data_IF_901645945490
#
_entry.id   IF_901645945490
#
_cell.length_a   1.000
_cell.length_b   1.000
_cell.length_c   1.000
_cell.angle_alpha   90.00
_cell.angle_beta   90.00
_cell.angle_gamma   90.00
#
_symmetry.space_group_name_H-M   'P 1'
#
loop_
_entity.id
_entity.type
_entity.pdbx_description
1 polymer ?
#
# COMPACT_ATOMS: atom_id res chain seq x y z
N UNK A 1 0.56 -28.90 1.88
CA UNK A 1 1.90 -28.80 2.01
C UNK A 1 2.11 -27.64 1.08
N UNK A 2 1.62 -27.42 -0.78
CA UNK A 2 2.10 -26.29 -1.41
C UNK A 2 0.76 -25.47 -1.03
N UNK A 3 -0.04 -25.36 -0.21
CA UNK A 3 -0.45 -23.93 0.24
C UNK A 3 0.06 -23.31 0.97
N UNK A 4 0.80 -23.47 1.87
CA UNK A 4 1.64 -22.49 2.37
C UNK A 4 2.49 -22.11 2.11
N UNK A 5 2.90 -22.01 0.85
CA UNK A 5 4.22 -21.98 -0.30
C UNK A 5 2.96 -20.15 -1.14
N UNK A 6 1.90 -20.69 -1.26
CA UNK A 6 1.40 -19.51 -2.08
C UNK A 6 0.74 -18.00 -0.72
N UNK A 7 0.88 -18.43 0.37
CA UNK A 7 0.75 -17.67 2.01
C UNK A 7 2.18 -17.21 1.78
N UNK A 8 3.27 -17.75 1.76
CA UNK A 8 4.68 -17.30 1.33
C UNK A 8 4.93 -16.94 0.55
N UNK A 9 4.55 -16.89 -0.50
CA UNK A 9 5.05 -15.91 -1.90
C UNK A 9 4.60 -14.41 -1.89
N UNK A 10 2.81 -14.01 -1.16
CA UNK A 10 2.90 -13.22 -0.84
C UNK A 10 3.78 -12.26 0.30
N UNK A 11 4.13 -12.77 1.32
CA UNK A 11 5.91 -12.61 2.20
C UNK A 11 6.51 -12.62 1.57
N UNK A 12 7.11 -13.27 0.59
CA UNK A 12 8.21 -13.11 -0.23
C UNK A 12 8.83 -12.42 -0.95
N UNK A 13 7.53 -11.52 -1.68
CA UNK A 13 7.45 -10.51 -2.34
C UNK A 13 8.34 -9.27 -1.70
N UNK A 14 7.79 -9.14 -0.06
CA UNK A 14 8.63 -7.92 0.81
C UNK A 14 9.77 -8.42 0.71
N UNK A 15 10.45 -9.58 0.50
CA UNK A 15 11.99 -9.87 0.70
C UNK A 15 13.24 -9.92 -0.14
N UNK A 16 12.90 -9.75 -1.48
CA UNK A 16 13.59 -9.78 -2.50
C UNK A 16 14.06 -8.89 -3.09
N UNK A 17 13.93 -7.87 -2.67
CA UNK A 17 14.40 -6.55 -4.14
C UNK A 17 15.24 -5.73 -3.29
N UNK A 18 15.93 -6.19 -1.77
CA UNK A 18 17.15 -5.58 -1.05
C UNK A 18 18.14 -6.37 -1.23
N UNK A 19 18.62 -7.41 -2.13
CA UNK A 19 19.74 -7.88 -2.68
C UNK A 19 20.36 -7.58 -3.72
N UNK A 20 21.02 -6.65 -4.22
CA UNK A 20 22.38 -6.81 -5.27
C UNK A 20 22.28 -5.98 -5.56
N UNK A 21 23.36 -4.48 -5.46
CA UNK A 21 24.31 -3.73 -5.37
C UNK A 21 24.72 -3.18 -4.47
N UNK A 22 26.26 -3.91 -4.23
CA UNK A 22 27.12 -3.17 -3.35
C UNK A 22 27.02 -2.91 -1.88
N UNK A 23 27.82 -3.55 -1.13
CA UNK A 23 28.79 -3.53 -0.08
C UNK A 23 29.05 -2.27 0.14
N UNK A 24 29.44 -1.65 1.18
CA UNK A 24 30.47 -0.82 1.91
C UNK A 24 29.96 -0.49 2.75
N UNK A 25 29.70 -1.12 4.42
CA UNK A 25 30.15 -0.77 5.66
C UNK A 25 29.72 0.73 6.38
N UNK A 26 28.10 0.61 7.14
CA UNK A 26 28.19 0.49 8.58
C UNK A 26 27.02 1.13 9.12
N UNK A 27 26.61 0.75 10.17
CA UNK A 27 25.55 0.68 11.26
C UNK A 27 24.37 0.97 10.64
N UNK A 28 23.66 -0.19 11.24
CA UNK A 28 22.09 -0.35 11.81
C UNK A 28 21.88 1.16 12.43
N UNK A 29 20.67 2.30 11.79
CA UNK A 29 20.01 2.53 13.26
C UNK A 29 18.07 1.99 12.26
N UNK A 30 17.55 1.11 12.91
CA UNK A 30 16.24 1.47 13.05
C UNK A 30 15.71 2.54 13.39
N UNK A 31 14.61 3.61 13.41
CA UNK A 31 14.20 4.59 13.42
C UNK A 31 12.40 4.37 13.39
N UNK A 32 12.25 4.40 14.42
CA UNK A 32 11.13 4.88 15.07
C UNK A 32 10.32 5.89 14.88
N UNK A 33 9.09 5.34 14.11
CA UNK A 33 8.19 7.00 13.52
C UNK A 33 7.41 7.29 15.09
N UNK A 34 7.92 7.80 15.93
CA UNK A 34 6.96 8.46 16.46
C UNK A 34 7.16 9.76 16.79
N UNK A 35 5.75 10.42 15.96
CA UNK A 35 5.80 12.34 15.68
C UNK A 35 4.58 12.16 17.08
N UNK A 36 4.78 12.53 18.06
CA UNK A 36 3.77 12.97 19.16
C UNK A 36 3.54 14.58 18.64
N UNK A 37 1.92 14.75 18.15
CA UNK A 37 2.13 16.33 17.78
C UNK A 37 1.53 17.11 18.94
N UNK A 38 1.84 17.61 20.10
CA UNK A 38 1.10 18.21 20.87
C UNK A 38 0.41 19.23 20.95
N UNK A 39 -1.18 19.08 20.71
CA UNK A 39 -2.13 19.94 20.62
C UNK A 39 -3.05 20.53 21.71
N UNK A 40 -2.32 21.11 22.79
CA UNK A 40 -3.20 21.08 23.82
C UNK A 40 -3.81 22.20 23.94
N UNK A 41 -5.35 22.37 23.71
CA UNK A 41 -6.05 23.61 24.20
C UNK A 41 -7.67 23.30 24.64
N UNK A 42 -8.01 23.41 25.62
CA UNK A 42 -9.82 23.88 25.85
C UNK A 42 -10.72 22.31 26.37
N UNK A 43 -10.92 22.52 27.42
CA UNK A 43 -12.32 22.66 28.28
C UNK A 43 -13.39 22.04 27.95
N UNK A 44 -13.47 20.73 28.71
CA UNK A 44 -14.82 20.75 29.69
C UNK A 44 -15.25 19.58 30.49
N UNK A 45 -15.04 19.84 31.88
CA UNK A 45 -16.22 19.45 32.81
C UNK A 45 -16.42 17.70 33.21
N UNK A 46 -15.61 17.42 34.18
CA UNK A 46 -16.47 17.22 35.42
C UNK A 46 -17.13 15.96 35.40
N UNK A 47 -17.31 14.64 35.84
CA UNK A 47 -17.74 14.61 37.61
C UNK A 47 -16.90 13.47 37.73
N UNK A 48 -16.49 12.68 38.92
CA UNK A 48 -16.24 12.59 40.08
C UNK A 48 -17.45 11.15 40.38
N UNK A 49 -16.34 9.89 40.49
CA UNK A 49 -16.38 8.99 42.01
C UNK A 49 -17.12 7.99 41.81
N UNK A 50 -16.01 7.28 42.93
CA UNK A 50 -16.21 5.80 43.43
C UNK A 50 -16.52 4.34 43.11
N UNK A 51 -15.64 3.77 43.09
CA UNK A 51 -14.80 2.89 44.01
C UNK A 51 -15.58 1.60 44.76
N UNK A 52 -15.02 0.63 44.55
CA UNK A 52 -15.24 -0.24 45.61
C UNK A 52 -16.18 -1.45 45.24
N UNK A 53 -15.58 -2.82 45.22
CA UNK A 53 -15.09 -3.95 46.16
C UNK A 53 -16.21 -4.89 46.08
N UNK A 54 -15.55 -6.20 45.57
CA UNK A 54 -15.64 -7.57 45.87
C UNK A 54 -16.43 -8.40 46.75
N UNK A 55 -16.75 -9.58 46.25
CA UNK A 55 -16.95 -10.87 47.08
C UNK A 55 -17.86 -11.48 47.63
N UNK A 56 -18.91 -12.02 47.61
CA UNK A 56 -18.74 -13.41 48.23
C UNK A 56 -19.64 -14.57 47.39
N UNK A 57 -18.97 -15.81 47.52
CA UNK A 57 -19.45 -16.95 47.79
C UNK A 57 -21.04 -17.45 48.20
N UNK A 58 -21.52 -18.44 47.70
CA UNK A 58 -22.12 -20.24 47.74
C UNK A 58 -22.79 -20.37 47.00
N UNK A 59 -22.69 -21.78 46.40
CA UNK A 59 -22.68 -23.33 46.70
C UNK A 59 -24.23 -23.31 48.09
N UNK A 60 -24.84 -23.89 48.01
CA UNK A 60 -24.79 -25.54 46.61
C UNK A 60 -26.65 -26.29 46.94
N UNK A 61 -26.97 -26.74 46.21
CA UNK A 61 -27.34 -28.18 46.36
C UNK A 61 -27.72 -28.78 45.28
N UNK A 62 -27.67 -30.39 45.22
CA UNK A 62 -27.22 -31.44 44.29
C UNK A 62 -29.23 -32.35 44.88
N UNK A 63 -29.75 -32.55 43.79
CA UNK A 63 -29.86 -34.17 44.22
C UNK A 63 -31.07 -34.67 42.51
N UNK A 64 -30.07 -36.29 42.61
CA UNK A 64 -30.70 -36.41 41.19
C UNK A 64 -32.06 -37.37 41.67
N UNK A 65 -32.87 -38.29 40.32
CA UNK A 65 -33.68 -39.63 40.26
C UNK A 65 -33.95 -39.36 38.63
N UNK A 66 -32.91 -40.67 37.64
CA UNK A 66 -33.73 -41.59 37.52
C UNK A 66 -35.13 -41.92 36.71
N UNK A 67 -34.52 -42.68 35.47
CA UNK A 67 -35.33 -43.95 34.97
C UNK A 67 -36.40 -43.58 34.29
N UNK A 68 -36.64 -43.66 32.82
CA UNK A 68 -37.24 -45.64 31.82
C UNK A 68 -38.24 -44.78 31.27
N UNK A 69 -38.70 -45.20 29.90
CA UNK A 69 -39.03 -46.03 29.11
C UNK A 69 -40.67 -46.23 29.28
N UNK A 70 -41.16 -46.06 27.79
CA UNK A 70 -41.88 -46.81 27.68
C UNK A 70 -42.59 -46.65 26.06
N UNK A 71 -42.53 -47.13 24.77
CA UNK A 71 -43.39 -47.09 24.01
C UNK A 71 -45.02 -46.91 23.88
N UNK A 72 -46.27 -46.62 23.16
CA UNK A 72 -46.53 -47.01 21.72
C UNK A 72 -47.91 -46.29 20.93
N UNK A 73 -47.79 -46.78 19.94
CA UNK A 73 -48.87 -46.58 18.93
C UNK A 73 -50.01 -45.53 18.66
N UNK A 74 -49.80 -45.93 16.91
CA UNK A 74 -50.44 -46.08 15.84
C UNK A 74 -51.03 -44.03 15.34
N UNK A 75 -50.97 -43.81 13.89
CA UNK A 75 -51.84 -44.49 12.69
C UNK A 75 -51.25 -43.97 11.74
N UNK A 76 -52.03 -45.02 10.84
CA UNK A 76 -51.75 -44.49 9.39
C UNK A 76 -52.43 -43.67 8.23
N UNK A 77 -51.67 -43.01 7.29
CA UNK A 77 -52.35 -42.84 6.20
C UNK A 77 -51.40 -42.77 5.11
N UNK A 78 -52.27 -43.56 3.67
CA UNK A 78 -51.19 -43.67 2.56
C UNK A 78 -51.78 -42.59 1.15
N UNK A 79 -50.33 -42.71 0.59
CA UNK A 79 -50.66 -42.15 -0.97
C UNK A 79 -49.73 -40.61 -1.37
N UNK A 80 -49.08 -40.91 -2.14
CA UNK A 80 -48.07 -40.06 -2.95
C UNK A 80 -46.45 -39.87 -2.54
N UNK A 81 -46.07 -41.13 -2.72
CA UNK A 81 -44.53 -41.17 -2.77
C UNK A 81 -44.22 -40.10 -3.46
N UNK A 82 -42.99 -39.04 -3.04
CA UNK A 82 -42.29 -38.35 -3.73
C UNK A 82 -41.29 -39.09 -4.62
N UNK A 83 -40.74 -39.10 -5.68
CA UNK A 83 -39.66 -39.54 -6.63
C UNK A 83 -38.60 -39.83 -5.12
N UNK A 84 -38.03 -40.55 -4.98
CA UNK A 84 -36.87 -40.94 -4.07
C UNK A 84 -36.31 -40.07 -4.94
N UNK A 85 -35.97 -38.71 -3.69
CA UNK A 85 -34.57 -38.23 -3.77
C UNK A 85 -33.18 -38.99 -3.12
N UNK A 86 -32.52 -39.62 -4.44
CA UNK A 86 -31.93 -40.02 -3.19
C UNK A 86 -30.71 -39.60 -3.22
N UNK A 87 -30.57 -39.17 -1.85
CA UNK A 87 -28.91 -38.19 -1.19
C UNK A 87 -27.79 -38.91 -1.50
N UNK A 88 -27.12 -38.50 -2.17
CA UNK A 88 -25.86 -39.13 -2.08
C UNK A 88 -24.83 -38.29 -0.41
N UNK A 89 -24.57 -39.43 0.26
CA UNK A 89 -23.26 -38.89 1.44
C UNK A 89 -22.13 -38.60 0.99
N UNK A 90 -21.25 -37.46 0.48
CA UNK A 90 -20.45 -37.19 0.04
C UNK A 90 -19.90 -36.30 1.33
N UNK A 91 -18.28 -36.21 1.65
CA UNK A 91 -17.85 -35.09 2.37
C UNK A 91 -17.20 -34.12 1.44
N UNK A 92 -16.84 -32.76 2.18
CA UNK A 92 -16.50 -31.68 1.00
C UNK A 92 -15.25 -32.16 0.46
N UNK A 93 -14.21 -32.66 1.57
CA UNK A 93 -12.88 -33.26 0.58
C UNK A 93 -13.68 -34.23 -0.72
N UNK A 94 -14.25 -35.19 -0.45
CA UNK A 94 -14.80 -36.07 -2.01
C UNK A 94 -15.58 -35.38 -2.71
N UNK A 95 -16.02 -34.20 -2.71
CA UNK A 95 -16.34 -33.47 -3.67
C UNK A 95 -15.58 -32.97 -4.19
N UNK A 96 -14.62 -31.54 -3.30
CA UNK A 96 -13.12 -31.40 -3.77
C UNK A 96 -12.59 -32.05 -4.78
N UNK A 97 -12.44 -33.38 -4.44
CA UNK A 97 -11.84 -34.77 -5.27
C UNK A 97 -12.45 -34.87 -7.01
N UNK A 98 -13.63 -34.67 -6.80
CA UNK A 98 -14.81 -34.91 -8.22
C UNK A 98 -14.12 -33.75 -8.42
N UNK A 99 -14.37 -32.28 -8.29
CA UNK A 99 -14.16 -31.65 -8.94
C UNK A 99 -12.62 -31.62 -9.29
N UNK A 100 -11.76 -31.62 -8.07
CA UNK A 100 -9.73 -31.52 -8.70
C UNK A 100 -9.89 -32.27 -10.64
N UNK A 101 -10.42 -33.56 -10.28
CA UNK A 101 -10.23 -34.89 -11.17
C UNK A 101 -11.26 -34.45 -12.30
N UNK A 102 -11.90 -33.70 -12.50
CA UNK A 102 -12.74 -33.56 -13.48
C UNK A 102 -13.86 -34.49 -13.36
N UNK A 103 -14.74 -34.71 -12.38
CA UNK A 103 -15.72 -35.97 -12.59
C UNK A 103 -17.02 -35.49 -12.81
N UNK A 104 -17.49 -35.10 -13.55
CA UNK A 104 -18.16 -34.31 -14.80
C UNK A 104 -19.80 -34.59 -14.36
N UNK A 105 -19.96 -36.26 -14.28
CA UNK A 105 -21.02 -37.14 -13.80
C UNK A 105 -21.22 -37.12 -12.74
N UNK A 106 -20.45 -37.18 -11.36
CA UNK A 106 -21.06 -37.18 -10.27
C UNK A 106 -21.19 -35.95 -10.09
N UNK A 107 -20.35 -34.88 -10.44
CA UNK A 107 -20.97 -33.46 -9.54
C UNK A 107 -22.07 -33.30 -10.14
N UNK A 108 -22.46 -33.47 -11.99
CA UNK A 108 -23.99 -33.38 -12.62
C UNK A 108 -25.18 -34.56 -11.48
N UNK A 109 -24.70 -35.16 -10.92
CA UNK A 109 -25.75 -35.78 -10.11
C UNK A 109 -25.76 -35.52 -8.76
N UNK A 110 -24.76 -34.43 -8.20
CA UNK A 110 -24.69 -34.06 -6.98
C UNK A 110 -25.54 -32.39 -6.91
N UNK A 111 -25.74 -32.28 -7.98
CA UNK A 111 -26.31 -31.13 -8.29
C UNK A 111 -28.21 -31.39 -8.35
N UNK A 112 -28.33 -32.33 -9.26
CA UNK A 112 -29.64 -32.71 -9.54
C UNK A 112 -30.59 -33.68 -8.73
N UNK A 113 -29.11 -34.05 -7.89
CA UNK A 113 -30.00 -34.92 -6.51
C UNK A 113 -30.83 -33.68 -5.50
N UNK A 114 -29.96 -32.54 -5.76
CA UNK A 114 -29.77 -31.53 -4.37
C UNK A 114 -28.83 -32.01 -3.12
N UNK A 115 -27.69 -32.81 -3.14
CA UNK A 115 -26.61 -33.03 -2.45
C UNK A 115 -25.70 -32.21 -2.16
N UNK A 116 -25.20 -31.26 -3.52
CA UNK A 116 -24.89 -30.50 -3.60
C UNK A 116 -25.57 -28.94 -3.70
N UNK A 117 -25.27 -27.90 -2.93
CA UNK A 117 -25.55 -26.84 -2.91
C UNK A 117 -24.76 -25.80 -3.98
N UNK A 118 -24.65 -25.33 -5.07
CA UNK A 118 -23.96 -25.05 -5.89
C UNK A 118 -23.01 -23.76 -5.30
N UNK A 119 -23.60 -23.01 -3.91
CA UNK A 119 -22.98 -22.27 -3.35
C UNK A 119 -23.13 -22.36 -2.00
N UNK A 120 -22.73 -23.10 -1.47
CA UNK A 120 -22.08 -23.67 -0.17
C UNK A 120 -20.54 -23.71 -0.06
N UNK A 121 -20.04 -23.16 0.85
CA UNK A 121 -18.25 -23.72 1.35
C UNK A 121 -17.89 -24.97 1.03
N UNK A 122 -17.38 -25.46 0.27
CA UNK A 122 -16.70 -26.25 0.28
C UNK A 122 -15.19 -26.23 1.09
N UNK A 123 -15.26 -27.37 1.74
CA UNK A 123 -13.87 -27.12 3.15
C UNK A 123 -14.08 -27.01 4.34
N UNK A 124 -12.33 -26.95 4.77
CA UNK A 124 -12.40 -27.16 6.62
C UNK A 124 -12.20 -25.23 6.43
N UNK A 125 -11.99 -25.32 7.77
CA UNK A 125 -12.18 -23.70 8.68
C UNK A 125 -11.02 -22.40 7.88
N UNK A 126 -10.73 -23.39 7.16
CA UNK A 126 -8.91 -22.53 6.46
C UNK A 126 -9.13 -22.47 4.90
N UNK A 127 -10.35 -23.39 4.23
CA UNK A 127 -10.24 -23.60 2.68
C UNK A 127 -11.23 -23.33 2.24
N UNK A 128 -12.42 -22.98 2.74
CA UNK A 128 -13.51 -22.67 2.51
C UNK A 128 -13.68 -21.88 0.99
N UNK A 129 -14.21 -22.21 0.33
CA UNK A 129 -14.40 -21.66 -1.15
C UNK A 129 -16.31 -22.70 -1.87
N UNK A 130 -16.42 -21.85 -2.81
CA UNK A 130 -17.68 -22.38 -3.04
C UNK A 130 -17.12 -23.72 -4.24
N UNK A 131 -18.19 -24.01 -4.77
CA UNK A 131 -17.58 -25.44 -6.07
C UNK A 131 -17.06 -24.82 -6.91
N UNK A 132 -17.82 -23.31 -7.50
CA UNK A 132 -17.22 -22.28 -8.42
C UNK A 132 -16.24 -21.68 -8.18
N UNK A 133 -15.68 -21.36 -7.20
CA UNK A 133 -14.34 -21.32 -6.77
C UNK A 133 -13.57 -22.40 -7.01
N UNK A 134 -13.78 -23.59 -6.18
CA UNK A 134 -12.79 -24.71 -6.71
C UNK A 134 -12.67 -25.22 -8.37
N UNK A 135 -13.76 -25.57 -8.97
CA UNK A 135 -13.87 -25.57 -9.93
C UNK A 135 -12.44 -24.79 -11.08
N UNK A 136 -12.75 -23.55 -10.89
CA UNK A 136 -11.78 -22.41 -11.32
C UNK A 136 -10.46 -22.52 -11.00
N UNK A 137 -10.40 -22.65 -9.77
CA UNK A 137 -8.54 -23.27 -9.38
C UNK A 137 -8.26 -24.65 -9.84
N UNK A 138 -9.14 -25.39 -10.41
CA UNK A 138 -8.74 -26.63 -10.82
C UNK A 138 -8.71 -26.32 -12.64
N UNK A 139 -9.51 -25.37 -13.02
CA UNK A 139 -9.30 -25.31 -14.42
C UNK A 139 -10.49 -26.36 -14.96
N UNK A 140 -11.77 -26.63 -14.28
CA UNK A 140 -12.16 -27.44 -14.69
C UNK A 140 -13.49 -27.25 -15.96
N UNK A 141 -13.51 -26.45 -17.01
CA UNK A 141 -14.28 -25.48 -17.85
C UNK A 141 -16.03 -26.32 -17.57
N UNK A 142 -16.37 -27.50 -17.71
CA UNK A 142 -17.51 -27.94 -18.07
C UNK A 142 -17.97 -28.25 -16.57
N UNK A 143 -17.36 -28.56 -15.44
CA UNK A 143 -17.88 -28.19 -14.27
C UNK A 143 -17.81 -26.56 -14.28
N UNK A 144 -17.29 -25.57 -14.52
CA UNK A 144 -17.43 -24.04 -13.85
C UNK A 144 -18.95 -23.81 -15.15
N UNK A 145 -19.31 -24.51 -16.10
CA UNK A 145 -20.27 -23.75 -17.35
C UNK A 145 -21.66 -24.34 -16.86
N UNK A 146 -21.83 -25.68 -16.17
CA UNK A 146 -22.65 -26.14 -15.63
C UNK A 146 -23.37 -26.16 -14.25
N UNK A 147 -22.22 -25.19 -13.18
CA UNK A 147 -22.64 -24.73 -12.00
C UNK A 147 -23.48 -23.05 -12.63
N UNK A 148 -22.38 -22.72 -13.33
CA UNK A 148 -23.45 -21.40 -13.74
C UNK A 148 -24.78 -21.40 -14.09
N UNK A 149 -25.10 -22.38 -15.01
CA UNK A 149 -26.26 -22.92 -15.51
C UNK A 149 -27.35 -23.33 -14.57
N UNK A 150 -26.71 -23.65 -13.48
CA UNK A 150 -27.35 -24.37 -11.97
C UNK A 150 -27.62 -22.78 -10.58
N UNK A 151 -27.19 -21.55 -11.34
CA UNK A 151 -27.25 -20.47 -10.47
C UNK A 151 -26.49 -20.51 -9.51
N UNK A 152 -24.99 -21.04 -9.73
CA UNK A 152 -23.63 -20.88 -8.57
C UNK A 152 -23.96 -19.14 -8.56
N UNK A 153 -23.97 -18.20 -8.38
CA UNK A 153 -23.25 -17.28 -7.90
C UNK A 153 -22.37 -16.79 -8.49
N UNK A 154 -22.18 -16.09 -9.60
CA UNK A 154 -20.93 -15.50 -10.07
C UNK A 154 -19.93 -14.54 -9.02
N UNK A 155 -20.72 -13.99 -8.50
CA UNK A 155 -20.18 -13.00 -7.26
C UNK A 155 -19.96 -13.22 -6.20
N UNK A 156 -20.51 -14.40 -5.86
CA UNK A 156 -19.92 -14.78 -4.38
C UNK A 156 -18.90 -14.96 -3.37
N UNK A 157 -18.66 -14.42 -2.86
CA UNK A 157 -17.00 -13.56 -2.28
C UNK A 157 -16.48 -14.80 -1.37
N UNK A 158 -15.75 -15.79 -1.16
CA UNK A 158 -14.90 -16.20 -0.48
C UNK A 158 -14.63 -15.84 0.87
N UNK A 159 -14.95 -16.19 2.28
CA UNK A 159 -15.55 -16.26 3.54
C UNK A 159 -14.25 -15.20 3.86
N UNK A 160 -13.45 -15.67 4.01
CA UNK A 160 -12.03 -15.85 4.66
C UNK A 160 -11.41 -13.76 3.91
N UNK A 161 -11.10 -14.40 2.67
CA UNK A 161 -10.63 -13.50 1.80
C UNK A 161 -11.10 -12.53 0.99
N UNK A 162 -12.43 -12.25 0.89
CA UNK A 162 -13.53 -11.64 -0.56
C UNK A 162 -13.19 -12.09 -1.72
N UNK A 163 -12.44 -13.17 -1.97
CA UNK A 163 -12.25 -13.39 -3.43
C UNK A 163 -13.40 -13.43 -3.67
N UNK A 164 -13.50 -12.82 -5.06
CA UNK A 164 -14.75 -13.21 -5.79
C UNK A 164 -14.21 -14.84 -7.09
N UNK A 165 -15.09 -14.96 -7.95
CA UNK A 165 -14.51 -16.00 -8.31
C UNK A 165 -13.77 -15.48 -9.96
N UNK A 166 -13.75 -14.55 -9.99
CA UNK A 166 -13.13 -13.48 -11.45
C UNK A 166 -11.67 -13.39 -10.77
N UNK A 167 -11.49 -13.16 -9.11
CA UNK A 167 -10.20 -12.87 -8.92
C UNK A 167 -9.53 -14.41 -9.01
N UNK A 168 -10.01 -15.86 -8.61
CA UNK A 168 -9.77 -16.73 -8.57
C UNK A 168 -9.22 -17.34 -10.15
N UNK A 169 -10.00 -16.64 -11.00
CA UNK A 169 -9.62 -16.88 -12.75
C UNK A 169 -8.08 -16.54 -13.32
N UNK A 170 -7.69 -15.84 -12.25
CA UNK A 170 -6.38 -14.67 -12.92
C UNK A 170 -5.49 -15.71 -13.45
N UNK A 171 -4.77 -17.07 -12.79
CA UNK A 171 -4.34 -18.01 -13.15
C UNK A 171 -4.84 -18.46 -15.14
N UNK A 172 -5.49 -17.58 -15.65
CA UNK A 172 -6.47 -18.42 -17.00
C UNK A 172 -7.23 -17.34 -17.76
N UNK A 173 -6.29 -16.52 -18.53
CA UNK A 173 -7.60 -15.51 -19.31
C UNK A 173 -8.79 -16.29 -19.97
N UNK A 174 -8.52 -17.36 -20.40
CA UNK A 174 -9.72 -17.84 -21.12
C UNK A 174 -11.32 -18.25 -19.95
N UNK A 175 -11.09 -18.43 -18.86
CA UNK A 175 -12.14 -18.86 -17.38
C UNK A 175 -12.51 -17.18 -16.96
N UNK A 176 -11.01 -16.21 -17.26
CA UNK A 176 -11.58 -14.69 -16.53
C UNK A 176 -12.92 -14.23 -17.72
N UNK A 177 -12.53 -14.35 -19.07
CA UNK A 177 -13.25 -14.27 -19.99
C UNK A 177 -14.75 -14.55 -19.81
N UNK A 178 -14.57 -16.23 -19.76
CA UNK A 178 -16.01 -16.46 -19.47
C UNK A 178 -17.06 -16.36 -17.90
N UNK A 179 -16.14 -15.90 -17.30
CA UNK A 179 -16.70 -15.11 -16.06
C UNK A 179 -17.58 -13.91 -16.23
N UNK A 180 -16.61 -12.87 -16.79
CA UNK A 180 -16.63 -11.44 -17.79
C UNK A 180 -18.09 -11.93 -18.43
N UNK A 181 -17.94 -12.37 -19.80
CA UNK A 181 -19.17 -12.52 -20.32
C UNK A 181 -20.22 -13.09 -19.78
N UNK A 182 -20.15 -14.23 -18.50
CA UNK A 182 -21.33 -14.42 -17.54
C UNK A 182 -21.93 -13.26 -16.68
N UNK A 183 -21.31 -12.29 -16.62
CA UNK A 183 -21.61 -11.06 -15.39
C UNK A 183 -20.89 -11.37 -14.13
N UNK A 184 -19.88 -11.64 -14.04
CA UNK A 184 -19.03 -11.56 -13.01
C UNK A 184 -19.14 -10.01 -12.76
N UNK A 185 -18.82 -9.04 -11.90
CA UNK A 185 -18.54 -7.81 -11.85
C UNK A 185 -17.21 -7.53 -11.66
N UNK A 186 -16.60 -6.69 -12.82
CA UNK A 186 -14.73 -6.35 -12.76
C UNK A 186 -15.01 -5.94 -11.96
N UNK A 187 -15.63 -5.16 -11.26
CA UNK A 187 -15.32 -4.02 -9.91
C UNK A 187 -15.47 -4.34 -8.33
N UNK A 188 -15.86 -6.00 -8.37
CA UNK A 188 -15.80 -6.31 -7.17
C UNK A 188 -14.38 -6.22 -6.44
N UNK A 189 -14.80 -5.87 -5.11
CA UNK A 189 -13.70 -5.46 -4.13
C UNK A 189 -13.59 -6.85 -3.35
N UNK A 190 -12.25 -6.99 -2.62
CA UNK A 190 -12.34 -8.48 -1.51
C UNK A 190 -12.75 -7.52 0.17
N UNK A 191 -12.13 -8.70 0.87
CA UNK A 191 -12.13 -7.70 1.88
C UNK A 191 -11.55 -6.61 2.61
N UNK A 192 -10.16 -6.85 1.82
CA UNK A 192 -8.87 -5.43 1.75
C UNK A 192 -9.43 -4.29 0.92
N UNK A 193 -10.40 -4.71 0.58
CA UNK A 193 -11.13 -3.07 -0.98
C UNK A 193 -9.88 -3.54 -2.57
N UNK A 194 -9.76 -4.08 -2.30
CA UNK A 194 -8.73 -4.82 -3.40
C UNK A 194 -9.97 -5.10 -4.84
N UNK A 195 -9.76 -4.93 -6.08
CA UNK A 195 -10.87 -4.51 -7.14
C UNK A 195 -9.85 -5.81 -8.39
N UNK A 196 -10.64 -6.70 -8.96
CA UNK A 196 -9.17 -7.24 -10.19
C UNK A 196 -8.53 -6.96 -11.14
N UNK A 197 -8.47 -5.53 -10.79
CA UNK A 197 -7.38 -4.49 -11.80
C UNK A 197 -6.76 -4.25 -11.29
N UNK A 198 -6.82 -4.00 -9.53
CA UNK A 198 -5.42 -3.75 -8.99
C UNK A 198 -4.79 -5.06 -8.48
N UNK A 199 -5.52 -6.29 -8.20
CA UNK A 199 -5.03 -7.60 -7.80
C UNK A 199 -4.34 -8.09 -8.82
N UNK A 200 -4.11 -8.02 -10.05
CA UNK A 200 -3.62 -8.10 -11.70
C UNK A 200 -2.29 -7.06 -11.08
N UNK A 201 -2.41 -5.89 -10.97
CA UNK A 201 -1.35 -5.23 -11.09
C UNK A 201 -0.23 -5.54 -9.78
N UNK A 202 -0.81 -5.85 -8.75
CA UNK A 202 -0.34 -6.37 -7.49
C UNK A 202 0.44 -7.56 -8.17
N UNK A 203 0.33 -8.28 -8.78
CA UNK A 203 0.60 -9.79 -9.37
C UNK A 203 1.16 -9.24 -10.32
N UNK A 204 2.02 -8.10 -11.25
CA UNK A 204 2.87 -7.44 -11.76
C UNK A 204 2.10 -8.55 -13.30
N UNK A 205 1.49 -9.04 -13.27
CA UNK A 205 0.71 -9.57 -14.93
C UNK A 205 0.03 -8.36 -15.85
N UNK A 206 1.19 -8.27 -16.87
CA UNK A 206 0.53 -7.03 -17.88
C UNK A 206 -0.18 -7.40 -18.64
N UNK A 207 -0.69 -9.38 -19.11
CA UNK A 207 -1.19 -9.77 -19.80
C UNK A 207 -3.08 -9.49 -19.32
N UNK A 208 -2.81 -9.51 -17.69
CA UNK A 208 -4.17 -9.36 -17.42
C UNK A 208 -4.81 -8.11 -16.89
N UNK A 209 -3.71 -7.44 -17.22
CA UNK A 209 -3.91 -6.21 -16.99
C UNK A 209 -4.39 -5.41 -17.93
N UNK A 210 -4.06 -5.90 -18.92
CA UNK A 210 -4.04 -5.17 -20.31
C UNK A 210 -5.58 -6.26 -20.54
N UNK A 211 -5.89 -7.24 -20.32
CA UNK A 211 -7.36 -8.14 -20.87
C UNK A 211 -8.53 -6.85 -19.54
N UNK A 212 -8.41 -6.88 -18.77
CA UNK A 212 -9.33 -5.91 -17.84
C UNK A 212 -9.75 -5.13 -18.35
N UNK A 213 -8.23 -4.03 -18.35
CA UNK A 213 -8.47 -2.83 -19.33
C UNK A 213 -9.54 -2.76 -20.30
N UNK A 214 -9.08 -3.85 -21.30
CA UNK A 214 -10.28 -3.94 -22.31
C UNK A 214 -11.15 -4.51 -21.98
N UNK A 215 -11.44 -4.96 -21.04
CA UNK A 215 -13.14 -5.34 -20.67
C UNK A 215 -13.87 -4.34 -19.78
N UNK A 216 -13.14 -2.81 -19.88
CA UNK A 216 -13.78 -1.55 -19.22
C UNK A 216 -13.77 -1.69 -17.55
N UNK A 217 -12.53 -1.90 -17.20
CA UNK A 217 -11.85 -1.79 -15.71
C UNK A 217 -11.59 -0.54 -15.57
N UNK A 218 -12.06 0.06 -14.24
CA UNK A 218 -11.89 1.65 -13.99
C UNK A 218 -10.03 1.90 -13.80
N UNK A 219 -9.49 2.47 -14.46
CA UNK A 219 -7.98 2.64 -14.34
C UNK A 219 -8.11 3.51 -13.35
N UNK A 220 -9.16 4.28 -13.04
CA UNK A 220 -8.99 5.47 -11.62
C UNK A 220 -9.51 4.91 -10.50
N UNK A 221 -9.83 3.34 -10.27
CA UNK A 221 -10.59 2.83 -8.99
C UNK A 221 -9.37 2.97 -7.96
N UNK A 222 -9.46 3.28 -6.93
CA UNK A 222 -9.09 3.51 -5.46
C UNK A 222 -9.65 2.49 -4.35
N UNK A 223 -8.58 2.08 -3.72
CA UNK A 223 -8.90 1.34 -2.66
C UNK A 223 -8.16 1.52 -1.24
N UNK A 224 -9.68 1.91 -0.59
CA UNK A 224 -9.79 2.52 0.49
C UNK A 224 -9.38 1.21 1.48
N UNK A 225 -7.39 1.22 1.59
CA UNK A 225 -7.45 0.66 2.80
C UNK A 225 -7.15 0.94 4.62
N UNK A 226 -8.45 0.67 5.17
CA UNK A 226 -8.54 1.09 6.81
C UNK A 226 -7.50 0.51 7.53
N UNK A 227 -6.58 -0.82 7.16
CA UNK A 227 -5.61 -1.39 7.75
C UNK A 227 -4.60 -1.04 7.99
N UNK A 228 -4.09 -0.15 8.95
CA UNK A 228 -2.66 0.22 9.50
C UNK A 228 -1.26 -0.10 9.15
N UNK A 229 -1.42 -1.64 8.55
CA UNK A 229 -0.79 -2.35 8.82
C UNK A 229 -0.13 -2.92 6.86
N UNK A 230 -0.98 -2.71 6.11
CA UNK A 230 -0.77 -2.96 4.86
C UNK A 230 -0.59 -1.48 4.20
N UNK A 231 0.65 -0.88 3.76
CA UNK A 231 0.98 0.34 2.81
C UNK A 231 1.03 -0.21 1.66
N UNK A 232 -0.38 -0.19 0.92
CA UNK A 232 -0.82 -0.46 -0.67
C UNK A 232 -0.83 0.68 -1.27
N UNK A 233 -0.61 1.44 -2.60
CA UNK A 233 -0.90 2.53 -2.62
C UNK A 233 -2.32 2.23 -3.53
N UNK A 234 -2.91 3.37 -3.39
CA UNK A 234 -4.87 3.45 -3.06
C UNK A 234 -5.02 2.94 -4.85
N UNK A 235 -4.68 3.86 -5.83
CA UNK A 235 -4.84 3.85 -7.25
C UNK A 235 -3.81 1.77 -8.38
N UNK A 236 -4.10 1.33 -8.99
CA UNK A 236 -3.62 0.62 -10.09
C UNK A 236 -1.95 1.54 -10.59
N UNK A 237 -2.23 2.78 -11.05
CA UNK A 237 -1.14 3.80 -11.60
C UNK A 237 -0.32 3.74 -10.37
N UNK A 238 -0.38 3.97 -8.83
CA UNK A 238 0.42 4.05 -8.10
C UNK A 238 0.59 2.69 -7.64
N UNK A 239 0.10 1.20 -7.43
CA UNK A 239 0.93 -0.01 -7.61
C UNK A 239 1.74 -0.14 -8.59
N UNK A 240 1.85 0.21 -9.66
CA UNK A 240 2.88 -0.44 -10.88
C UNK A 240 3.84 0.94 -10.45
N UNK A 241 4.17 1.78 -10.19
CA UNK A 241 5.06 2.88 -9.85
C UNK A 241 5.32 2.19 -8.51
N UNK A 242 4.87 1.58 -7.89
CA UNK A 242 5.37 1.14 -6.67
C UNK A 242 6.07 -0.40 -7.34
N UNK A 243 5.54 -1.09 -8.14
CA UNK A 243 6.45 -2.35 -8.40
C UNK A 243 7.49 -1.86 -9.48
N UNK A 244 7.04 -0.57 -9.73
CA UNK A 244 8.23 -0.23 -11.32
C UNK A 244 8.16 -0.63 -12.39
N UNK A 245 7.05 -1.36 -12.62
CA UNK A 245 6.79 -1.68 -14.22
C UNK A 245 5.83 -0.83 -14.97
N UNK A 246 6.91 -0.26 -16.26
CA UNK A 246 6.73 0.76 -16.85
C UNK A 246 5.84 0.21 -17.44
N UNK A 247 5.50 -0.92 -18.18
CA UNK A 247 4.44 -1.27 -19.18
C UNK A 247 3.17 -1.41 -18.46
N UNK A 248 2.85 -1.64 -17.61
CA UNK A 248 1.39 -1.39 -16.73
C UNK A 248 1.23 -0.01 -16.84
N UNK A 249 2.77 0.95 -16.42
CA UNK A 249 2.11 2.44 -16.07
C UNK A 249 1.65 2.66 -17.31
N UNK A 250 2.39 2.17 -18.91
CA UNK A 250 1.84 2.88 -19.64
C UNK A 250 0.23 2.37 -20.19
N UNK A 251 0.00 1.32 -19.98
CA UNK A 251 -1.28 0.67 -20.17
C UNK A 251 -2.56 1.56 -19.32
N UNK A 252 -2.61 1.70 -17.95
CA UNK A 252 -2.95 2.41 -17.36
C UNK A 252 -3.35 3.90 -17.36
N UNK A 253 -2.32 4.43 -18.12
CA UNK A 253 -2.71 5.86 -18.59
C UNK A 253 -2.68 5.79 -19.96
N UNK A 254 -2.65 5.10 -20.88
CA UNK A 254 -3.48 5.10 -22.45
C UNK A 254 -4.89 4.55 -21.84
N UNK A 255 -5.23 4.18 -20.99
CA UNK A 255 -6.33 4.09 -20.29
C UNK A 255 -7.11 4.88 -19.62
N UNK A 256 -6.44 5.80 -19.30
CA UNK A 256 -6.98 7.30 -18.71
C UNK A 256 -6.34 7.26 -16.82
N UNK A 257 -6.01 6.62 -16.60
CA UNK A 257 -5.46 7.07 -15.18
C UNK A 257 -4.98 8.07 -15.24
N UNK A 258 -5.30 8.54 -13.76
CA UNK A 258 -4.88 9.96 -13.09
C UNK A 258 -3.47 10.05 -13.29
N UNK A 259 -2.50 10.31 -13.47
CA UNK A 259 -1.35 11.13 -13.86
C UNK A 259 -0.68 11.84 -12.40
N UNK A 260 -1.71 12.51 -11.78
CA UNK A 260 -1.06 13.54 -11.03
C UNK A 260 -2.12 12.82 -9.66
N UNK A 261 -2.61 11.93 -9.65
CA UNK A 261 -3.08 11.13 -8.60
C UNK A 261 -3.01 11.73 -7.39
N UNK A 262 -3.29 11.97 -6.48
CA UNK A 262 -2.58 12.89 -4.72
C UNK A 262 -2.93 11.89 -3.79
N UNK A 263 -2.54 11.01 -2.91
CA UNK A 263 -2.59 11.04 -1.25
C UNK A 263 -1.85 12.11 -0.77
N UNK A 264 -2.16 11.78 1.07
CA UNK A 264 -2.19 13.40 1.62
C UNK A 264 -0.55 13.50 1.45
N UNK A 265 0.44 12.28 1.11
CA UNK A 265 2.03 12.53 1.37
C UNK A 265 2.40 12.14 -0.21
N UNK A 266 1.64 11.70 -1.14
CA UNK A 266 2.31 11.38 -2.13
C UNK A 266 1.43 10.93 -3.79
N UNK A 267 1.97 11.61 -4.57
CA UNK A 267 1.94 11.26 -6.11
C UNK A 267 2.96 10.39 -6.66
N UNK A 268 2.49 9.51 -8.06
CA UNK A 268 3.10 9.12 -8.65
C UNK A 268 4.39 9.63 -8.68
N UNK A 269 5.18 10.65 -9.42
CA UNK A 269 5.86 11.64 -9.49
C UNK A 269 6.85 11.29 -8.47
N UNK A 270 6.26 12.35 -7.12
CA UNK A 270 6.87 11.95 -5.71
C UNK A 270 7.72 10.58 -5.50
N UNK A 271 6.24 9.77 -5.46
CA UNK A 271 6.72 8.38 -5.28
C UNK A 271 8.28 8.16 -5.85
N UNK A 272 8.35 8.31 -6.77
CA UNK A 272 9.58 7.77 -7.71
C UNK A 272 10.56 8.63 -7.52
N UNK A 273 10.53 10.05 -7.52
CA UNK A 273 11.48 10.49 -7.23
C UNK A 273 12.13 10.48 -5.44
N UNK A 274 11.37 10.17 -4.52
CA UNK A 274 11.66 9.70 -3.32
C UNK A 274 12.43 8.54 -3.65
N UNK A 275 11.97 7.31 -4.03
CA UNK A 275 12.72 6.11 -4.61
C UNK A 275 14.33 5.91 -5.17
N UNK A 276 14.20 7.63 -6.20
CA UNK A 276 15.35 7.50 -7.35
C UNK A 276 15.13 6.91 -8.30
N UNK A 277 13.90 6.19 -8.54
CA UNK A 277 13.69 5.63 -9.94
C UNK A 277 13.27 6.40 -11.19
N UNK A 278 14.88 6.33 -11.94
CA UNK A 278 14.82 7.50 -12.84
C UNK A 278 14.01 6.83 -14.36
N UNK A 279 13.85 5.45 -14.00
CA UNK A 279 12.94 5.09 -15.60
C UNK A 279 11.86 5.18 -15.13
N UNK A 280 11.15 5.17 -14.09
CA UNK A 280 9.75 5.43 -13.71
C UNK A 280 9.29 7.08 -14.10
N UNK A 281 10.66 8.38 -13.18
CA UNK A 281 10.48 9.44 -13.79
C UNK A 281 10.31 9.45 -15.27
N UNK A 282 11.27 9.22 -15.85
CA UNK A 282 11.48 9.38 -17.46
C UNK A 282 9.93 8.89 -18.04
N UNK A 283 9.23 8.07 -17.48
CA UNK A 283 7.82 7.21 -17.92
C UNK A 283 7.13 8.09 -17.68
N UNK A 284 6.75 9.01 -16.39
CA UNK A 284 5.98 9.51 -16.33
C UNK A 284 5.66 10.81 -16.84
N UNK A 285 7.08 11.36 -16.69
CA UNK A 285 7.09 12.70 -17.74
C UNK A 285 6.91 12.67 -19.54
N UNK A 286 7.08 11.49 -19.92
CA UNK A 286 7.19 11.17 -21.34
C UNK A 286 5.30 10.81 -21.77
N UNK A 287 4.99 10.57 -20.27
CA UNK A 287 3.34 10.67 -20.21
C UNK A 287 2.60 12.44 -20.02
N UNK A 288 3.84 12.91 -19.83
CA UNK A 288 3.34 14.30 -19.41
C UNK A 288 2.40 14.47 -18.02
N UNK A 289 3.11 13.54 -17.10
CA UNK A 289 2.85 14.20 -15.88
C UNK A 289 2.78 15.63 -15.50
N UNK A 290 2.59 16.77 -14.30
CA UNK A 290 2.95 17.80 -13.90
C UNK A 290 4.05 17.89 -13.21
N UNK A 291 5.05 18.02 -13.74
CA UNK A 291 6.49 18.24 -12.83
C UNK A 291 6.20 18.73 -11.84
N UNK A 292 5.48 19.63 -11.59
CA UNK A 292 5.85 20.96 -10.61
C UNK A 292 4.20 19.83 -9.95
N UNK A 293 3.61 19.41 -9.32
CA UNK A 293 2.26 19.12 -8.61
C UNK A 293 2.54 18.91 -7.19
N UNK A 294 2.10 18.98 -6.22
CA UNK A 294 2.61 18.95 -4.84
C UNK A 294 1.51 17.90 -3.59
N UNK A 295 2.12 17.46 -3.48
CA UNK A 295 1.19 16.91 -2.33
C UNK A 295 0.16 17.85 -1.54
N UNK A 296 -0.44 17.20 -0.22
CA UNK A 296 -1.10 18.04 0.62
C UNK A 296 0.01 19.00 1.27
N UNK A 297 1.28 18.78 1.82
CA UNK A 297 1.98 19.50 2.26
C UNK A 297 2.85 20.98 0.95
N UNK A 298 2.20 20.60 -0.08
CA UNK A 298 3.05 21.94 -0.92
C UNK A 298 4.05 21.49 -1.40
N UNK A 299 4.66 19.94 -1.22
CA UNK A 299 6.16 19.12 -1.51
C UNK A 299 5.96 18.76 -2.71
N UNK A 300 6.88 19.00 -3.93
CA UNK A 300 7.02 18.60 -5.36
C UNK A 300 8.00 17.46 -5.04
N UNK A 301 8.22 17.04 -6.55
CA UNK A 301 8.99 15.61 -6.22
C UNK A 301 10.37 16.03 -6.15
N UNK A 302 10.98 17.06 -6.95
CA UNK A 302 12.28 17.80 -6.78
C UNK A 302 12.58 18.22 -5.05
N UNK A 303 11.96 18.24 -4.09
CA UNK A 303 11.83 18.58 -3.02
C UNK A 303 11.90 17.04 -2.55
N UNK A 304 11.68 16.39 -2.76
CA UNK A 304 11.79 14.30 -2.38
C UNK A 304 12.56 14.15 -2.93
N UNK A 305 13.49 14.16 -4.18
CA UNK A 305 14.69 13.91 -4.38
C UNK A 305 15.65 14.52 -3.66
N UNK A 306 15.49 16.15 -3.28
CA UNK A 306 16.94 16.70 -2.64
C UNK A 306 16.56 15.87 -1.06
N UNK A 307 15.60 15.97 -0.76
CA UNK A 307 15.80 15.83 1.11
C UNK A 307 15.98 14.09 1.06
N UNK A 308 16.11 13.40 0.34
CA UNK A 308 16.54 12.16 0.44
C UNK A 308 17.75 11.71 -0.83
N UNK A 309 18.41 12.54 -0.83
CA UNK A 309 19.64 12.36 -1.85
C UNK A 309 19.66 11.67 -3.02
N UNK A 310 18.93 11.91 -3.64
CA UNK A 310 18.37 11.62 -4.48
C UNK A 310 18.52 11.95 -6.27
N UNK A 311 20.20 12.17 -6.43
CA UNK A 311 20.60 12.92 -7.05
C UNK A 311 20.29 12.92 -8.61
N UNK A 312 20.30 11.40 -9.44
CA UNK A 312 19.84 11.24 -10.63
C UNK A 312 18.12 11.73 -10.89
N UNK A 313 17.81 11.59 -9.97
CA UNK A 313 15.93 11.83 -9.91
C UNK A 313 16.00 14.03 -10.18
N UNK A 314 16.86 14.05 -9.35
CA UNK A 314 16.95 15.86 -9.14
C UNK A 314 17.38 16.31 -10.31
N UNK A 315 18.40 15.68 -10.68
CA UNK A 315 18.88 16.14 -11.87
C UNK A 315 18.06 15.67 -13.47
N UNK A 316 16.94 14.81 -13.40
CA UNK A 316 16.40 14.84 -14.44
C UNK A 316 14.93 15.37 -14.22
N UNK A 317 14.66 15.87 -13.38
CA UNK A 317 13.21 16.71 -12.46
C UNK A 317 14.10 18.10 -13.03
N UNK A 318 15.00 18.69 -12.74
CA UNK A 318 15.52 19.84 -13.48
C UNK A 318 15.90 20.23 -14.48
N UNK A 319 16.35 18.71 -15.27
CA UNK A 319 16.57 19.22 -16.85
C UNK A 319 15.31 19.09 -17.36
N UNK A 320 13.88 18.37 -17.38
CA UNK A 320 13.05 18.57 -17.63
C UNK A 320 11.85 20.05 -17.32
N UNK A 321 12.80 21.12 -16.68
CA UNK A 321 12.15 22.24 -16.17
C UNK A 321 11.25 22.11 -15.15
N UNK A 322 11.36 21.13 -13.87
CA UNK A 322 11.08 21.43 -12.50
C UNK A 322 10.92 23.22 -12.07
N UNK A 323 10.16 23.33 -11.34
CA UNK A 323 10.32 24.89 -11.16
C UNK A 323 10.95 24.41 -9.62
N UNK A 324 12.10 25.37 -9.58
CA UNK A 324 12.83 25.60 -8.02
C UNK A 324 12.34 26.48 -7.30
N UNK A 325 11.71 27.04 -7.50
CA UNK A 325 11.58 28.29 -6.93
C UNK A 325 9.70 28.03 -5.84
N UNK A 326 9.41 26.50 -5.87
CA UNK A 326 8.06 26.22 -5.14
C UNK A 326 8.06 25.96 -3.75
N UNK A 327 7.73 26.04 -3.29
CA UNK A 327 7.27 26.23 -1.56
C UNK A 327 6.57 24.87 -1.25
N UNK A 328 6.93 24.55 -0.09
CA UNK A 328 6.04 23.50 0.91
C UNK A 328 5.70 24.79 1.58
N UNK A 329 4.06 24.28 2.71
CA UNK A 329 3.70 24.86 3.25
C UNK A 329 4.56 25.50 4.59
N UNK A 330 5.66 25.44 4.80
CA UNK A 330 6.48 25.73 5.22
C UNK A 330 6.90 27.27 4.94
N UNK A 331 7.06 27.13 3.37
CA UNK A 331 8.17 28.42 2.96
C UNK A 331 9.32 27.46 2.63
N UNK A 332 9.45 26.44 2.56
CA UNK A 332 10.71 25.40 2.49
C UNK A 332 10.82 25.16 1.07
N UNK A 333 12.41 25.51 0.60
CA UNK A 333 12.61 25.08 -1.02
C UNK A 333 13.19 23.87 -0.95
N UNK A 334 13.33 23.26 -2.02
CA UNK A 334 14.18 22.07 -2.58
C UNK A 334 15.95 22.03 -1.93
N UNK A 335 16.30 22.79 -2.34
CA UNK A 335 17.91 23.63 -1.85
C UNK A 335 17.74 23.86 -0.04
N UNK A 336 16.52 24.43 0.58
CA UNK A 336 16.46 23.83 2.13
C UNK A 336 16.43 22.88 2.54
N UNK A 337 15.72 21.56 2.27
CA UNK A 337 15.38 20.63 1.97
C UNK A 337 16.99 19.52 2.21
N UNK A 338 18.04 19.86 0.89
CA UNK A 338 18.82 19.84 1.11
C UNK A 338 20.10 19.94 1.97
N UNK A 339 20.10 21.19 2.03
CA UNK A 339 20.64 21.59 2.95
C UNK A 339 20.23 21.09 4.72
N UNK A 340 19.32 20.58 5.05
CA UNK A 340 19.05 20.24 6.12
C UNK A 340 19.64 19.20 6.13
N UNK A 341 19.70 18.17 5.16
CA UNK A 341 20.66 16.93 5.35
C UNK A 341 21.92 16.69 4.72
N UNK A 342 22.46 17.78 4.42
CA UNK A 342 24.10 17.73 3.86
C UNK A 342 23.78 16.77 2.67
N UNK A 343 22.60 17.28 1.62
CA UNK A 343 22.92 16.08 0.60
C UNK A 343 23.90 17.59 -0.17
N UNK A 344 24.95 17.73 -0.31
CA UNK A 344 26.07 18.29 -1.43
C UNK A 344 26.00 18.43 -2.70
N UNK A 345 26.01 17.32 -3.33
CA UNK A 345 25.81 17.18 -4.99
C UNK A 345 24.19 17.66 -5.07
N UNK A 346 23.11 17.87 -4.74
CA UNK A 346 22.04 18.31 -4.77
C UNK A 346 22.23 19.52 -4.74
N UNK A 347 22.72 19.97 -3.51
CA UNK A 347 22.94 21.50 -3.24
C UNK A 347 23.41 22.20 -4.34
N UNK A 348 24.71 21.35 -5.40
CA UNK A 348 25.02 22.26 -6.15
C UNK A 348 24.56 21.97 -7.35
N UNK A 349 23.61 20.88 -7.75
CA UNK A 349 23.00 20.88 -8.75
C UNK A 349 21.77 21.88 -8.74
N UNK A 350 21.54 22.10 -7.58
CA UNK A 350 20.25 23.48 -7.72
C UNK A 350 20.72 24.82 -7.73
N UNK A 351 22.49 24.90 -7.01
CA UNK A 351 22.42 26.60 -7.51
C UNK A 351 22.99 26.60 -8.64
N UNK A 352 23.25 25.47 -9.24
CA UNK A 352 23.87 25.68 -11.07
C UNK A 352 22.30 26.27 -11.44
N UNK A 353 21.28 25.28 -11.38
CA UNK A 353 20.62 25.28 -11.66
C UNK A 353 19.50 26.65 -11.23
N UNK A 354 20.11 27.98 -10.58
CA UNK A 354 19.47 28.97 -10.10
C UNK A 354 18.63 29.06 -8.88
N UNK A 355 18.76 28.19 -7.82
CA UNK A 355 18.19 28.08 -6.98
C UNK A 355 18.60 29.33 -6.11
N UNK A 356 17.72 30.37 -5.55
CA UNK A 356 17.62 31.35 -4.86
C UNK A 356 18.69 30.78 -3.05
N UNK A 357 19.56 31.28 -3.38
CA UNK A 357 20.46 30.70 -2.10
C UNK A 357 20.46 31.26 -1.07
N UNK A 358 19.52 32.61 -0.66
CA UNK A 358 19.24 33.30 0.23
C UNK A 358 17.63 33.78 0.24
N UNK A 359 16.92 32.75 -0.32
CA UNK A 359 16.13 32.52 -0.15
C UNK A 359 15.08 32.07 1.47
N UNK A 360 14.06 33.01 1.87
CA UNK A 360 13.85 33.00 3.23
C UNK A 360 12.66 32.60 3.54
N UNK A 361 12.45 31.22 4.30
CA UNK A 361 10.91 30.27 4.25
C UNK A 361 9.92 31.24 5.18
N UNK A 362 8.93 30.87 5.91
CA UNK A 362 8.06 31.43 6.61
C UNK A 362 8.19 31.64 8.22
N UNK A 363 9.80 31.14 8.84
CA UNK A 363 10.59 31.10 9.91
C UNK A 363 11.75 32.04 9.68
N UNK A 364 12.04 32.79 8.39
CA UNK A 364 12.95 33.66 7.95
C UNK A 364 14.54 32.63 7.94
N UNK A 365 14.18 31.59 7.87
CA UNK A 365 15.27 30.54 7.62
C UNK A 365 15.92 30.27 6.19
N UNK A 366 17.29 30.22 6.19
CA UNK A 366 17.62 30.59 4.83
C UNK A 366 18.26 28.63 4.72
N UNK A 367 18.88 27.99 3.58
CA UNK A 367 19.40 27.00 3.33
C UNK A 367 20.40 26.88 4.72
N UNK A 368 21.34 27.79 4.52
CA UNK A 368 22.45 27.94 5.27
C UNK A 368 22.31 28.19 6.83
N UNK A 369 21.15 28.70 7.15
CA UNK A 369 20.47 28.45 8.82
C UNK A 369 19.83 27.04 8.72
N UNK A 370 19.19 26.30 7.81
CA UNK A 370 19.27 24.70 7.88
C UNK A 370 20.47 24.08 7.85
N UNK A 371 21.41 24.52 7.18
CA UNK A 371 22.45 23.58 7.49
C UNK A 371 23.58 23.69 8.83
N UNK A 372 23.48 24.97 8.84
CA UNK A 372 24.26 25.37 10.57
C UNK A 372 23.14 24.58 11.67
N UNK A 373 21.95 24.41 11.52
CA UNK A 373 20.97 23.75 12.92
C UNK A 373 20.62 22.77 12.58
N UNK A 374 21.27 21.62 11.36
CA UNK A 374 20.69 20.29 11.29
C UNK A 374 20.99 19.49 12.39
N UNK A 375 20.19 18.35 12.75
CA UNK A 375 20.31 17.78 13.71
C UNK A 375 22.07 16.56 13.72
N UNK A 376 22.15 16.64 12.00
CA UNK A 376 23.22 15.98 11.49
C UNK A 376 24.57 16.78 11.49
N UNK A 377 24.37 17.78 11.78
CA UNK A 377 25.73 19.09 12.09
C UNK A 377 26.89 18.40 12.44
N UNK A 378 26.77 16.91 13.53
CA UNK A 378 28.16 16.29 13.15
C UNK A 378 28.63 15.20 12.48
N UNK A 379 28.50 15.55 11.22
CA UNK A 379 28.60 14.88 10.07
C UNK A 379 29.39 15.79 8.99
N UNK A 380 30.91 15.23 8.61
CA UNK A 380 31.74 16.03 7.42
C UNK A 380 30.90 16.31 6.13
N UNK A 381 28.94 15.78 5.63
CA UNK A 381 28.36 16.12 4.85
C UNK A 381 27.36 17.84 5.34
N UNK A 382 27.54 17.61 6.31
CA UNK A 382 27.10 18.90 7.03
C UNK A 382 28.05 20.14 7.09
N UNK A 383 29.33 20.17 7.16
CA UNK A 383 30.35 21.10 7.15
C UNK A 383 30.52 21.20 5.65
N UNK A 384 30.23 20.57 4.93
CA UNK A 384 30.66 20.46 3.08
C UNK A 384 29.29 21.78 2.78
N UNK A 385 28.29 21.41 3.06
CA UNK A 385 27.32 22.09 2.85
C UNK A 385 27.10 22.96 3.31
N UNK A 386 27.68 23.70 4.34
CA UNK A 386 27.62 25.22 4.99
C UNK A 386 29.13 25.36 3.74
N UNK A 387 30.26 25.00 3.71
CA UNK A 387 31.25 25.38 3.12
C UNK A 387 30.61 25.54 1.47
N UNK A 388 29.92 24.74 0.44
CA UNK A 388 29.55 24.85 -0.37
C UNK A 388 28.17 26.33 -0.58
N UNK A 389 27.43 26.24 0.19
CA UNK A 389 27.06 27.86 0.40
C UNK A 389 27.68 28.97 0.55
N UNK A 390 28.43 28.69 1.37
CA UNK A 390 29.59 30.02 1.83
C UNK A 390 30.21 30.35 0.49
N UNK A 391 31.06 29.53 0.00
CA UNK A 391 31.78 29.68 -1.40
C UNK A 391 30.90 30.13 -2.26
N UNK A 392 29.58 29.64 -2.31
CA UNK A 392 28.30 30.57 -3.50
C UNK A 392 28.01 31.82 -2.94
N UNK A 393 28.13 32.33 -2.07
CA UNK A 393 27.76 33.81 -1.34
C UNK A 393 26.68 34.05 -0.91
N UNK A 394 26.39 32.76 -0.19
CA UNK A 394 25.00 32.69 1.12
C UNK A 394 25.53 33.52 2.27
N UNK A 395 24.57 35.12 1.91
CA UNK A 395 24.55 36.04 3.04
C UNK A 395 24.50 35.20 4.96
N UNK A 396 25.07 35.73 5.49
CA UNK A 396 25.60 35.20 6.53
C UNK A 396 24.72 35.92 7.73
N UNK A 397 24.57 37.58 7.08
CA UNK A 397 23.86 38.38 8.40
C UNK A 397 22.44 38.31 8.40
N UNK A 398 21.59 37.18 7.37
CA UNK A 398 20.10 37.16 7.33
C UNK A 398 20.27 36.51 8.84
N UNK A 399 18.58 36.95 9.06
CA UNK A 399 18.35 36.31 10.91
C UNK A 399 16.98 35.52 10.26
N UNK A 400 16.77 34.26 11.02
CA UNK A 400 15.45 34.11 11.67
C UNK A 400 14.80 35.05 12.25
N UNK A 401 13.38 34.75 12.07
CA UNK A 401 12.24 35.74 13.06
C UNK A 401 12.45 36.02 14.77
N UNK A 402 13.25 35.12 15.07
CA UNK A 402 13.93 34.94 16.27
C UNK A 402 14.98 36.07 16.24
N UNK A 403 15.52 36.58 15.46
CA UNK A 403 17.36 37.42 15.28
C UNK A 403 18.02 36.33 15.27
N UNK A 404 18.25 35.29 15.14
CA UNK A 404 19.57 34.06 15.41
C UNK A 404 19.85 34.25 13.70
N UNK A 405 21.18 34.43 13.38
CA UNK A 405 22.17 33.70 12.71
C UNK A 405 22.36 33.02 11.92
N UNK A 406 22.48 32.47 11.14
CA UNK A 406 23.44 30.71 10.77
C UNK A 406 24.54 30.30 11.79
N UNK A 407 25.41 31.60 12.14
CA UNK A 407 26.55 31.61 13.10
C UNK A 407 25.72 31.32 14.60
N UNK A 408 24.54 32.11 15.06
CA UNK A 408 23.65 31.76 16.38
C UNK A 408 23.66 30.52 16.53
N UNK A 409 22.66 29.80 15.41
CA UNK A 409 22.36 28.59 15.58
C UNK A 409 23.72 27.38 15.19
N UNK A 410 24.40 27.72 14.78
CA UNK A 410 25.37 27.07 14.75
C UNK A 410 26.51 27.04 16.60
N UNK A 411 25.97 28.27 16.86
CA UNK A 411 26.72 28.59 18.36
C UNK A 411 25.85 27.61 19.33
N UNK A 412 24.12 27.53 19.19
CA UNK A 412 23.77 26.89 19.99
C UNK A 412 23.48 25.41 20.68
N UNK A 413 24.29 24.51 19.50
CA UNK A 413 24.24 23.03 19.57
C UNK A 413 24.89 22.51 20.36
N UNK A 414 24.97 21.75 20.92
CA UNK A 414 25.93 21.10 22.06
C UNK A 414 27.55 20.91 21.27
N UNK A 415 28.18 20.92 22.14
CA UNK A 415 29.99 20.61 22.03
C UNK A 415 30.34 19.80 21.18
N UNK A 416 29.65 19.27 20.36
CA UNK A 416 30.20 18.22 19.09
C UNK A 416 31.46 18.76 18.26
N UNK A 417 32.63 18.31 17.70
CA UNK A 417 33.42 18.77 17.08
C UNK A 417 33.17 18.98 16.11
N UNK A 418 32.18 18.56 14.99
CA UNK A 418 32.12 19.40 13.95
C UNK A 418 31.38 20.95 14.01
N UNK A 419 30.50 20.68 15.00
CA UNK A 419 29.87 22.28 15.54
C UNK A 419 30.92 23.52 15.47
N UNK A 420 31.99 23.30 16.16
CA UNK A 420 33.14 23.77 16.03
C UNK A 420 33.83 24.32 14.97
N UNK A 421 33.74 23.88 13.93
CA UNK A 421 34.76 23.65 12.66
C UNK A 421 33.51 24.38 11.89
N UNK A 422 32.41 24.12 12.17
CA UNK A 422 31.51 24.78 11.27
C UNK A 422 30.95 26.34 11.62
N UNK A 423 31.23 26.93 13.49
CA UNK A 423 31.42 27.94 13.67
C UNK A 423 32.55 28.75 13.34
N UNK A 424 33.86 28.08 13.37
CA UNK A 424 35.12 28.85 12.86
C UNK A 424 34.78 28.90 11.12
N UNK A 425 34.20 28.34 10.65
CA UNK A 425 34.04 28.58 8.88
C UNK A 425 33.38 29.57 9.12
N UNK A 426 31.89 29.73 9.76
CA UNK A 426 30.92 31.19 9.66
C UNK A 426 31.85 32.19 10.45
N UNK A 427 32.36 32.03 11.13
CA UNK A 427 32.84 33.00 11.85
C UNK A 427 34.00 34.01 11.06
N UNK A 428 34.76 32.95 9.71
CA UNK A 428 35.43 33.07 8.52
C UNK A 428 34.78 34.29 7.82
N UNK A 429 33.44 33.95 7.37
CA UNK A 429 32.50 34.55 6.03
C UNK A 429 31.82 35.97 6.97
N UNK A 430 31.57 36.00 8.24
CA UNK A 430 31.45 37.06 8.83
C UNK A 430 32.39 38.52 9.28
#
# INVERSE_FOLDING_TARGET
MKYLLIFLLSIMIFSCNTKESNNNNTDKATINLDNSIDNDNADKAAINLDDSTDNNINKTEQSNTDDKDNKSNNSSINTNEPEETTYYSYTDEEIISFIESGDFQTIKKLIESKSLDVNYNLGDEYSKSTPLIQAIKYKQTDIINYLLENNADINLKEELTGFTPLMASFHDITITELLIEKGADIEARNVDGINPLVYAVSLNDEEMVKFLLEKGADANTVCEIENEHIYMPPTPLMNAVYNGNTNIINMLLENGADINYTTDEMTPLIYAAYKGNTNIINTLLENGVDINYTNYYGMTALMYAARFNQFEAAKILLENNADISITDEDGDTALMHAANNGNTNIINVLLENGADINYTNDYGMTALMYAANSMYAASYNQFEAVKILLENNADTSITDKDGRTALDMAKSKDNKKYNKDIVKLLEKYN
#
